data_IF_943674267376
#
_entry.id   IF_943674267376
#
_cell.length_a   1.000
_cell.length_b   1.000
_cell.length_c   1.000
_cell.angle_alpha   90.00
_cell.angle_beta   90.00
_cell.angle_gamma   90.00
#
_symmetry.space_group_name_H-M   'P 1'
#
loop_
_entity.id
_entity.type
_entity.pdbx_description
1 polymer ?
#
# COMPACT_ATOMS: atom_id res chain seq x y z
N UNK A 1 -34.54 -4.43 -5.06
CA UNK A 1 -33.09 -3.87 -4.31
C UNK A 1 -32.60 -3.13 -5.85
N UNK A 2 -31.86 -2.12 -5.52
CA UNK A 2 -30.92 -1.68 -5.88
C UNK A 2 -29.31 -0.84 -5.54
N UNK A 3 -28.59 -1.09 -6.56
CA UNK A 3 -27.07 -1.38 -6.31
C UNK A 3 -26.99 -0.10 -7.52
N UNK A 4 -26.43 1.14 -6.72
CA UNK A 4 -25.50 2.38 -7.45
C UNK A 4 -24.07 2.22 -7.75
N UNK A 5 -23.64 2.44 -8.79
CA UNK A 5 -22.07 2.13 -8.64
C UNK A 5 -21.95 3.96 -9.07
N UNK A 6 -21.33 4.79 -8.17
CA UNK A 6 -21.15 6.24 -8.56
C UNK A 6 -19.76 6.45 -8.24
N UNK A 7 -19.23 6.30 -9.45
CA UNK A 7 -17.31 6.79 -9.80
C UNK A 7 -17.19 7.44 -10.08
N UNK A 8 -16.58 8.71 -9.23
CA UNK A 8 -15.90 10.03 -9.56
C UNK A 8 -14.36 9.81 -10.08
N UNK A 9 -13.85 8.73 -10.30
CA UNK A 9 -12.92 8.39 -10.79
C UNK A 9 -12.69 7.19 -11.41
N UNK A 10 -11.92 7.26 -12.14
CA UNK A 10 -11.99 6.16 -12.91
C UNK A 10 -11.37 4.71 -12.38
N UNK A 11 -12.37 4.05 -12.29
CA UNK A 11 -12.72 2.59 -11.03
C UNK A 11 -12.88 1.28 -11.65
N UNK A 12 -12.44 0.74 -12.56
CA UNK A 12 -13.14 -0.74 -13.61
C UNK A 12 -13.18 -1.54 -12.86
N UNK A 13 -12.01 -1.57 -11.61
CA UNK A 13 -12.45 -2.37 -10.55
C UNK A 13 -13.36 -2.81 -9.68
N UNK A 14 -13.55 -1.22 -9.12
CA UNK A 14 -15.22 -0.95 -8.30
C UNK A 14 -16.17 -1.29 -9.20
N UNK A 15 -16.28 -0.98 -10.82
CA UNK A 15 -17.12 -1.16 -11.32
C UNK A 15 -17.64 -2.49 -11.06
N UNK A 16 -16.31 -3.13 -11.90
CA UNK A 16 -16.46 -4.92 -11.97
C UNK A 16 -17.24 -5.80 -10.72
N UNK A 17 -16.65 -5.46 -9.72
CA UNK A 17 -17.07 -5.51 -7.87
C UNK A 17 -18.59 -5.54 -8.22
N UNK A 18 -18.94 -4.50 -8.33
CA UNK A 18 -20.42 -4.22 -7.55
C UNK A 18 -21.12 -4.38 -8.33
N UNK A 19 -21.02 -4.52 -9.83
CA UNK A 19 -21.99 -5.20 -10.72
C UNK A 19 -21.15 -6.90 -10.80
N UNK A 20 -20.70 -7.57 -9.90
CA UNK A 20 -20.55 -8.83 -9.84
C UNK A 20 -21.63 -9.24 -8.53
N UNK A 21 -21.83 -7.97 -7.71
CA UNK A 21 -22.70 -8.21 -6.59
C UNK A 21 -23.79 -8.23 -6.70
N UNK A 22 -24.28 -7.41 -7.59
CA UNK A 22 -25.25 -7.25 -8.17
C UNK A 22 -26.36 -8.06 -8.84
N UNK A 23 -25.30 -8.60 -9.61
CA UNK A 23 -25.72 -9.83 -10.58
C UNK A 23 -25.56 -10.88 -9.79
N UNK A 24 -24.92 -11.31 -8.73
CA UNK A 24 -25.15 -12.68 -8.36
C UNK A 24 -26.27 -12.49 -7.02
N UNK A 25 -26.48 -11.65 -6.59
CA UNK A 25 -27.95 -11.54 -6.20
C UNK A 25 -29.03 -10.96 -6.55
N UNK A 26 -29.25 -11.01 -8.00
CA UNK A 26 -30.56 -10.61 -8.81
C UNK A 26 -30.89 -9.16 -8.82
N UNK A 27 -29.82 -7.95 -7.96
CA UNK A 27 -30.23 -7.08 -8.18
C UNK A 27 -30.09 -5.90 -9.35
N UNK A 28 -31.05 -4.38 -9.31
CA UNK A 28 -31.04 -3.69 -10.34
C UNK A 28 -29.79 -2.91 -10.57
N UNK A 29 -28.73 -3.16 -10.74
CA UNK A 29 -27.61 -2.18 -10.99
C UNK A 29 -27.19 -1.00 -11.67
N UNK A 30 -26.90 -0.15 -11.51
CA UNK A 30 -27.48 0.99 -12.03
C UNK A 30 -25.71 1.66 -11.62
N UNK A 31 -24.71 1.88 -13.01
CA UNK A 31 -23.90 2.48 -13.43
C UNK A 31 -23.77 4.36 -13.37
N UNK A 32 -23.25 4.85 -12.71
CA UNK A 32 -23.03 6.24 -13.12
C UNK A 32 -21.49 6.46 -13.02
N UNK A 33 -21.04 7.09 -14.31
CA UNK A 33 -19.47 7.42 -14.05
C UNK A 33 -19.23 9.24 -14.47
N UNK A 34 -19.05 9.13 -13.50
CA UNK A 34 -18.64 10.58 -13.14
C UNK A 34 -17.18 11.14 -13.34
N UNK A 35 -16.04 10.28 -13.70
CA UNK A 35 -14.85 10.17 -13.59
C UNK A 35 -14.29 11.62 -14.07
N UNK A 36 -15.03 11.96 -15.46
CA UNK A 36 -14.52 13.72 -16.00
C UNK A 36 -14.48 14.71 -14.95
N UNK A 37 -15.53 13.80 -13.30
CA UNK A 37 -15.15 15.21 -12.13
C UNK A 37 -13.97 14.38 -11.14
N UNK A 38 -13.42 13.81 -11.86
CA UNK A 38 -12.19 13.71 -10.72
C UNK A 38 -11.28 14.32 -10.44
N UNK A 39 -10.77 14.99 -9.02
CA UNK A 39 -10.74 15.87 -8.57
C UNK A 39 -11.02 16.83 -8.33
N UNK A 40 -12.37 17.26 -8.48
CA UNK A 40 -12.88 18.36 -8.35
C UNK A 40 -13.53 18.14 -6.75
N UNK A 41 -13.95 19.28 -5.98
CA UNK A 41 -13.70 19.88 -4.65
C UNK A 41 -14.96 19.36 -4.37
N UNK A 42 -15.26 19.08 -2.99
CA UNK A 42 -16.22 17.78 -2.56
C UNK A 42 -17.87 19.13 -2.40
N UNK A 43 -18.12 20.01 -2.51
CA UNK A 43 -19.23 20.63 -3.05
C UNK A 43 -19.98 20.13 -3.92
N UNK A 44 -19.27 20.00 -5.40
CA UNK A 44 -19.26 19.52 -6.40
C UNK A 44 -20.23 18.03 -6.69
N UNK A 45 -18.91 17.09 -5.99
CA UNK A 45 -19.38 15.87 -5.63
C UNK A 45 -20.51 15.52 -5.09
N UNK A 46 -20.44 15.97 -3.85
CA UNK A 46 -21.92 15.82 -2.13
C UNK A 46 -22.99 15.87 -2.69
N UNK A 47 -23.01 17.58 -3.87
CA UNK A 47 -24.48 17.89 -4.23
C UNK A 47 -24.93 16.61 -5.61
N UNK A 48 -24.34 16.07 -6.26
CA UNK A 48 -24.45 15.32 -7.11
C UNK A 48 -24.76 14.08 -6.56
N UNK A 49 -23.96 13.37 -5.52
CA UNK A 49 -24.32 12.35 -4.99
C UNK A 49 -25.35 12.08 -4.10
N UNK A 50 -25.72 13.02 -3.58
CA UNK A 50 -27.17 12.68 -2.35
C UNK A 50 -28.23 12.96 -3.17
N UNK A 51 -28.37 14.30 -4.79
CA UNK A 51 -29.17 14.34 -5.91
C UNK A 51 -29.83 12.78 -6.19
N UNK A 52 -28.23 12.15 -6.78
CA UNK A 52 -28.01 10.56 -7.48
C UNK A 52 -29.23 9.75 -6.71
N UNK A 53 -28.99 9.52 -5.02
CA UNK A 53 -29.54 8.90 -3.93
C UNK A 53 -31.15 9.04 -3.87
N UNK A 54 -31.42 10.40 -4.32
CA UNK A 54 -32.51 11.19 -3.76
C UNK A 54 -33.24 10.71 -4.90
N UNK A 55 -33.12 10.97 -5.90
CA UNK A 55 -33.97 10.17 -7.65
C UNK A 55 -33.75 8.86 -7.57
N UNK A 56 -32.58 8.24 -7.04
CA UNK A 56 -33.55 6.93 -7.01
C UNK A 56 -34.17 6.22 -6.45
N UNK A 57 -34.21 6.89 -4.94
CA UNK A 57 -35.42 6.37 -3.62
C UNK A 57 -36.46 6.73 -4.23
N UNK A 58 -36.77 7.93 -5.21
CA UNK A 58 -37.89 8.00 -5.66
C UNK A 58 -38.72 7.29 -6.39
N UNK A 59 -37.56 6.65 -7.76
CA UNK A 59 -38.06 5.76 -8.71
C UNK A 59 -38.38 4.27 -7.83
N UNK A 60 -37.52 3.86 -6.56
CA UNK A 60 -37.97 2.74 -6.12
C UNK A 60 -38.97 2.18 -5.69
N UNK A 61 -39.86 1.02 -5.58
CA UNK A 61 -40.58 0.95 -5.16
C UNK A 61 -41.00 0.77 -3.77
N UNK A 62 -41.73 1.40 -3.03
CA UNK A 62 -41.87 1.45 -0.86
C UNK A 62 -41.26 0.26 -0.86
N UNK A 63 -40.48 0.82 0.51
CA UNK A 63 -39.60 -0.54 1.62
C UNK A 63 -38.82 -1.14 1.06
N UNK A 64 -38.32 -0.55 -0.93
CA UNK A 64 -37.10 -1.16 -1.54
C UNK A 64 -36.24 -0.58 -1.34
N UNK A 65 -34.50 -1.57 -1.01
CA UNK A 65 -33.43 -1.10 -0.43
C UNK A 65 -32.41 -0.31 -1.87
N UNK A 66 -32.07 0.65 -1.43
CA UNK A 66 -31.14 1.08 -2.26
C UNK A 66 -29.59 1.14 -1.44
N UNK A 67 -28.74 0.58 -2.38
CA UNK A 67 -27.05 0.61 -1.96
C UNK A 67 -26.60 1.62 -2.89
N UNK A 68 -25.58 2.58 -2.21
CA UNK A 68 -24.84 3.28 -3.01
C UNK A 68 -23.38 2.87 -2.53
N UNK A 69 -22.68 2.82 -3.58
CA UNK A 69 -21.39 2.57 -3.45
C UNK A 69 -20.22 3.43 -4.36
N UNK A 70 -19.19 3.68 -4.06
CA UNK A 70 -18.07 4.69 -4.37
C UNK A 70 -17.09 4.30 -5.27
N UNK A 71 -16.20 4.28 -5.96
CA UNK A 71 -15.16 4.06 -6.08
C UNK A 71 -13.78 3.67 -5.16
N UNK A 72 -14.19 4.11 -3.75
CA UNK A 72 -13.43 3.92 -2.70
C UNK A 72 -14.39 2.27 -1.36
N UNK A 73 -14.99 1.68 -2.58
CA UNK A 73 -15.79 0.79 -1.97
C UNK A 73 -15.33 -0.45 -2.86
N UNK A 74 -15.01 -1.84 -1.72
CA UNK A 74 -15.32 -3.10 -2.31
C UNK A 74 -16.25 -4.03 -1.57
N UNK A 75 -16.99 -4.69 -2.51
CA UNK A 75 -17.87 -5.79 -1.56
C UNK A 75 -16.76 -7.07 -1.51
N UNK A 76 -16.96 -7.58 -0.74
CA UNK A 76 -15.92 -8.85 -0.15
C UNK A 76 -16.59 -9.62 -0.12
N UNK A 77 -18.35 -10.02 0.06
CA UNK A 77 -19.06 -11.28 0.20
C UNK A 77 -20.47 -10.92 -0.20
N UNK A 78 -21.07 -11.60 -0.45
CA UNK A 78 -22.56 -11.38 -1.55
C UNK A 78 -23.58 -11.70 -0.36
N UNK A 79 -23.56 -10.70 0.13
CA UNK A 79 -24.58 -10.36 1.66
C UNK A 79 -25.70 -9.74 1.12
N UNK A 80 -27.09 -10.58 1.27
CA UNK A 80 -28.48 -10.05 1.24
C UNK A 80 -28.63 -8.58 1.95
N UNK A 81 -29.21 -7.67 1.07
CA UNK A 81 -29.80 -6.36 1.38
C UNK A 81 -30.78 -6.56 3.02
N UNK A 82 -31.57 -7.57 2.22
CA UNK A 82 -32.73 -7.69 3.46
C UNK A 82 -32.25 -8.02 5.02
N UNK A 83 -31.26 -8.96 4.69
CA UNK A 83 -30.40 -9.28 6.08
C UNK A 83 -30.04 -8.26 6.93
N UNK A 84 -29.06 -7.55 5.95
CA UNK A 84 -28.21 -6.44 6.88
C UNK A 84 -29.30 -5.36 6.95
N UNK A 85 -30.05 -5.49 6.23
CA UNK A 85 -31.42 -3.73 6.48
C UNK A 85 -32.29 -4.29 7.79
N UNK A 86 -32.28 -5.78 7.63
CA UNK A 86 -33.70 -6.12 9.13
C UNK A 86 -33.84 -5.07 10.17
N UNK A 87 -35.17 -4.73 10.26
CA UNK A 87 -35.60 -3.84 11.24
C UNK A 87 -35.04 -2.54 10.88
N UNK A 88 -34.55 -2.33 10.05
CA UNK A 88 -34.45 -0.73 9.99
C UNK A 88 -34.52 0.08 8.48
N UNK A 89 -34.49 1.62 8.59
CA UNK A 89 -34.05 1.74 7.45
C UNK A 89 -33.54 2.65 6.88
N UNK A 90 -32.02 2.85 7.44
CA UNK A 90 -30.88 2.89 7.23
C UNK A 90 -29.94 1.89 7.70
N UNK A 91 -28.44 1.99 6.89
CA UNK A 91 -27.11 1.39 7.31
C UNK A 91 -26.19 2.12 6.93
N UNK A 92 -25.80 3.19 7.97
CA UNK A 92 -24.31 3.59 8.48
C UNK A 92 -23.57 3.08 8.75
N UNK A 93 -22.30 3.07 8.73
CA UNK A 93 -21.74 2.45 9.51
C UNK A 93 -19.90 3.23 9.49
N UNK A 94 -19.14 3.19 10.56
CA UNK A 94 -18.18 4.13 10.83
C UNK A 94 -16.88 2.70 11.16
N UNK A 95 -15.79 3.30 10.78
CA UNK A 95 -14.65 2.45 10.82
C UNK A 95 -13.78 3.09 11.50
N UNK A 96 -12.76 4.00 11.53
CA UNK A 96 -11.97 4.58 11.89
C UNK A 96 -12.23 5.73 12.62
N UNK A 97 -13.53 6.69 12.48
CA UNK A 97 -13.55 7.55 13.05
C UNK A 97 -14.99 7.51 13.15
N UNK A 98 -15.32 8.45 14.13
CA UNK A 98 -16.64 8.68 15.05
C UNK A 98 -17.88 9.09 13.67
N UNK A 99 -17.09 9.39 12.13
CA UNK A 99 -18.41 9.71 11.19
C UNK A 99 -18.64 8.41 10.37
N UNK A 100 -19.70 7.80 9.85
CA UNK A 100 -20.13 7.42 8.67
C UNK A 100 -19.43 7.87 7.67
N UNK A 101 -18.54 6.35 7.37
CA UNK A 101 -18.34 6.34 5.81
C UNK A 101 -19.23 6.74 5.15
N UNK A 102 -18.69 7.22 3.81
CA UNK A 102 -19.66 8.11 2.95
C UNK A 102 -19.70 7.05 2.01
N UNK A 103 -18.83 6.19 1.23
CA UNK A 103 -18.84 5.37 0.07
C UNK A 103 -19.55 4.21 0.28
N UNK A 104 -20.25 3.32 1.52
CA UNK A 104 -21.02 2.25 1.28
C UNK A 104 -22.45 2.74 2.01
N UNK A 105 -23.15 3.41 1.37
CA UNK A 105 -24.54 3.85 1.66
C UNK A 105 -25.88 2.84 2.08
N UNK A 106 -26.90 2.34 2.68
CA UNK A 106 -27.42 1.67 2.73
C UNK A 106 -29.15 2.45 2.91
N UNK A 107 -29.95 2.50 2.43
CA UNK A 107 -31.39 3.09 2.54
C UNK A 107 -31.95 2.51 1.91
N UNK A 108 -33.65 2.42 3.45
CA UNK A 108 -35.03 1.62 2.49
C UNK A 108 -35.73 2.54 2.10
N UNK A 109 -36.66 2.68 1.06
CA UNK A 109 -37.20 3.86 0.59
C UNK A 109 -38.23 3.65 0.90
N UNK A 110 -38.48 4.69 2.34
CA UNK A 110 -39.50 4.87 3.28
C UNK A 110 -39.68 6.20 2.94
N UNK A 111 -40.79 7.03 3.17
CA UNK A 111 -41.17 8.61 3.39
C UNK A 111 -40.07 9.52 4.31
N UNK A 112 -39.75 8.58 5.47
CA UNK A 112 -39.19 9.70 6.19
C UNK A 112 -37.63 9.72 5.61
N UNK A 113 -36.88 8.84 5.05
CA UNK A 113 -35.66 8.71 4.16
C UNK A 113 -35.57 9.53 3.52
N UNK A 114 -36.74 9.91 2.56
CA UNK A 114 -36.50 10.79 1.56
C UNK A 114 -36.25 11.88 1.82
N UNK A 115 -37.07 12.20 2.65
CA UNK A 115 -37.38 13.82 3.56
C UNK A 115 -36.10 14.05 4.32
N UNK A 116 -35.05 13.39 4.80
CA UNK A 116 -34.06 13.51 5.33
C UNK A 116 -32.80 13.61 4.49
N UNK A 117 -32.99 12.94 3.12
CA UNK A 117 -31.98 12.77 1.79
C UNK A 117 -32.07 14.27 0.98
N UNK A 118 -33.64 14.61 0.79
CA UNK A 118 -34.02 16.10 0.82
C UNK A 118 -33.49 17.41 1.19
N UNK A 119 -33.68 16.84 2.36
CA UNK A 119 -33.05 17.87 3.36
C UNK A 119 -31.73 18.07 2.97
N UNK A 120 -30.77 16.98 2.94
CA UNK A 120 -29.35 16.94 2.66
C UNK A 120 -28.96 17.17 1.62
N UNK A 121 -29.63 17.19 0.41
CA UNK A 121 -29.45 18.08 -0.77
C UNK A 121 -29.36 19.22 -0.83
N UNK A 122 -30.15 20.12 0.08
CA UNK A 122 -30.13 21.44 0.55
C UNK A 122 -29.28 21.59 0.65
N UNK A 123 -28.76 21.01 1.80
CA UNK A 123 -27.38 21.42 2.73
C UNK A 123 -25.98 21.19 1.73
N UNK A 124 -26.17 20.33 0.50
CA UNK A 124 -25.10 20.44 -0.51
C UNK A 124 -24.90 21.41 -1.73
N UNK A 125 -25.99 22.23 -1.36
CA UNK A 125 -25.67 23.11 -2.52
C UNK A 125 -24.75 24.42 -2.53
N UNK A 126 -24.77 25.00 -3.72
CA UNK A 126 -23.76 25.94 -3.98
C UNK A 126 -23.34 26.99 -2.69
N UNK A 127 -22.74 28.13 -2.23
CA UNK A 127 -22.81 28.83 -1.12
C UNK A 127 -23.73 28.51 -0.22
N UNK A 128 -23.31 27.08 0.61
CA UNK A 128 -23.32 26.93 1.26
C UNK A 128 -21.72 26.10 1.78
N UNK A 129 -21.71 27.11 3.32
CA UNK A 129 -20.62 26.61 3.64
C UNK A 129 -20.48 25.04 4.52
N UNK A 130 -19.86 23.83 3.73
CA UNK A 130 -19.58 22.84 3.91
C UNK A 130 -18.59 22.37 4.81
N UNK A 131 -18.77 21.76 5.86
CA UNK A 131 -17.73 20.70 7.04
C UNK A 131 -16.39 19.76 5.75
N UNK A 132 -15.71 20.04 6.65
CA UNK A 132 -14.37 19.55 6.04
C UNK A 132 -14.39 17.81 5.52
N UNK A 133 -15.25 17.30 6.53
CA UNK A 133 -15.29 15.56 6.55
C UNK A 133 -16.94 15.33 5.63
N UNK A 134 -17.01 14.91 4.76
CA UNK A 134 -18.40 14.44 4.22
C UNK A 134 -19.57 13.44 5.04
N UNK A 135 -18.71 12.74 5.91
CA UNK A 135 -19.55 12.10 6.85
C UNK A 135 -20.58 13.03 7.89
N UNK A 136 -19.71 14.04 8.47
CA UNK A 136 -20.73 15.01 9.47
C UNK A 136 -21.77 15.41 8.40
N UNK A 137 -21.92 15.72 6.86
CA UNK A 137 -23.26 15.72 6.63
C UNK A 137 -24.38 14.93 7.28
N UNK A 138 -23.71 13.94 7.33
CA UNK A 138 -24.72 12.14 7.46
C UNK A 138 -25.49 12.59 9.04
N UNK A 139 -25.48 13.39 9.94
CA UNK A 139 -25.82 13.67 10.88
C UNK A 139 -26.88 13.70 11.37
N UNK A 140 -28.09 13.36 10.14
CA UNK A 140 -29.68 13.67 10.29
C UNK A 140 -29.98 11.77 10.26
N UNK A 141 -28.86 10.93 10.39
CA UNK A 141 -29.25 9.35 10.45
C UNK A 141 -27.71 8.68 11.93
N UNK A 142 -28.47 7.97 12.36
CA UNK A 142 -27.33 6.77 13.14
C UNK A 142 -26.74 6.45 12.59
N UNK A 143 -25.51 6.47 12.98
CA UNK A 143 -24.62 6.12 11.77
C UNK A 143 -23.77 4.31 13.36
N UNK A 144 -23.70 3.54 12.83
CA UNK A 144 -23.08 2.15 13.70
C UNK A 144 -22.14 2.55 13.65
N UNK A 145 -21.62 1.78 14.96
CA UNK A 145 -20.06 2.15 15.49
C UNK A 145 -19.02 1.02 15.14
N UNK A 146 -17.89 1.61 14.90
CA UNK A 146 -16.42 0.70 14.25
C UNK A 146 -16.99 -0.83 14.63
N UNK A 147 -17.13 -1.96 13.75
CA UNK A 147 -17.10 -2.89 14.08
C UNK A 147 -18.08 -3.15 13.80
N UNK A 148 -19.31 -3.04 13.83
CA UNK A 148 -20.89 -3.04 14.06
C UNK A 148 -21.02 -4.37 13.16
N UNK A 149 -21.97 -5.46 14.15
CA UNK A 149 -22.34 -6.72 13.08
C UNK A 149 -23.25 -6.48 12.36
N UNK A 150 -23.82 -7.74 11.33
CA UNK A 150 -25.18 -7.82 11.52
C UNK A 150 -24.89 -9.26 11.31
N UNK A 151 -25.33 -9.94 12.85
CA UNK A 151 -25.18 -11.44 12.60
C UNK A 151 -23.92 -11.74 13.25
N UNK A 152 -23.18 -12.47 12.38
CA UNK A 152 -21.41 -12.89 12.34
C UNK A 152 -20.55 -12.21 11.26
N UNK A 153 -21.26 -10.96 10.76
CA UNK A 153 -20.70 -10.49 9.63
C UNK A 153 -20.76 -8.81 9.60
N UNK A 154 -19.53 -8.40 9.76
CA UNK A 154 -19.14 -6.96 9.79
C UNK A 154 -19.74 -6.68 8.98
N UNK A 155 -20.19 -5.12 9.01
CA UNK A 155 -20.85 -4.43 7.80
C UNK A 155 -20.13 -3.83 6.80
N UNK A 156 -19.03 -2.62 7.65
CA UNK A 156 -17.76 -2.40 6.96
C UNK A 156 -16.51 -2.50 7.26
N UNK A 157 -15.59 -2.96 6.72
CA UNK A 157 -14.11 -2.66 7.53
C UNK A 157 -13.63 -1.64 7.18
N UNK A 158 -12.45 -0.95 7.33
CA UNK A 158 -10.62 -0.32 6.81
C UNK A 158 -10.17 -0.78 5.60
N UNK A 159 -10.09 0.21 4.76
CA UNK A 159 -8.26 -0.40 4.10
C UNK A 159 -8.20 1.34 3.54
N UNK A 160 -6.46 0.81 4.39
CA UNK A 160 -5.67 2.13 4.09
C UNK A 160 -4.33 1.04 3.74
N UNK A 161 -3.27 1.37 3.29
CA UNK A 161 -1.83 1.31 2.72
C UNK A 161 -1.39 0.99 3.96
N UNK A 162 -0.91 1.52 5.14
CA UNK A 162 -0.55 1.31 6.35
C UNK A 162 -1.08 0.36 7.29
N UNK A 163 -2.95 0.12 6.98
CA UNK A 163 -3.45 -0.59 7.98
C UNK A 163 -2.92 -2.21 8.03
N UNK A 164 -3.13 -2.88 8.95
CA UNK A 164 -3.50 -4.53 8.84
C UNK A 164 -4.93 -4.70 7.87
N UNK A 165 -4.57 -5.87 7.07
CA UNK A 165 -4.98 -5.98 6.02
C UNK A 165 -6.64 -6.43 6.64
N UNK A 166 -7.30 -6.40 7.45
CA UNK A 166 -8.12 -6.84 8.23
C UNK A 166 -9.50 -7.18 7.27
N UNK A 167 -9.88 -6.51 6.12
CA UNK A 167 -10.41 -6.66 4.79
C UNK A 167 -9.96 -8.15 4.06
N UNK A 168 -9.29 -8.55 4.12
CA UNK A 168 -8.78 -9.93 4.11
C UNK A 168 -9.29 -11.26 4.78
N UNK A 169 -9.07 -10.89 6.08
CA UNK A 169 -9.12 -12.30 7.49
C UNK A 169 -10.57 -11.56 8.07
N UNK A 170 -11.07 -10.29 8.08
CA UNK A 170 -12.84 -10.67 8.64
C UNK A 170 -13.42 -11.15 7.89
N UNK A 171 -14.79 -11.53 8.76
CA UNK A 171 -15.91 -11.76 8.13
C UNK A 171 -16.93 -10.70 7.94
N UNK A 172 -16.38 -10.11 6.70
CA UNK A 172 -16.96 -8.55 6.03
C UNK A 172 -17.70 -8.56 5.34
N UNK A 173 -18.54 -8.01 4.90
CA UNK A 173 -19.58 -7.78 3.91
C UNK A 173 -19.10 -6.69 2.87
N UNK A 174 -18.41 -5.70 3.06
CA UNK A 174 -17.82 -4.69 2.60
C UNK A 174 -16.53 -3.91 3.16
N UNK A 175 -15.41 -3.40 2.19
CA UNK A 175 -14.43 -2.96 2.45
C UNK A 175 -14.67 -1.60 1.95
N UNK A 176 -13.97 -0.40 2.92
CA UNK A 176 -14.31 0.87 2.69
C UNK A 176 -12.84 1.25 2.72
N UNK A 177 -12.06 1.83 1.65
CA UNK A 177 -10.90 2.80 1.05
C UNK A 177 -11.35 4.26 1.73
N UNK A 178 -10.12 4.40 2.80
CA UNK A 178 -9.40 5.86 3.11
C UNK A 178 -9.26 7.14 1.81
N UNK A 179 -10.27 8.11 1.62
CA UNK A 179 -10.41 8.86 0.89
C UNK A 179 -8.46 9.80 0.83
N UNK A 180 -7.40 9.03 0.69
CA UNK A 180 -6.58 9.55 0.31
C UNK A 180 -5.92 9.68 -1.45
N UNK A 181 -6.33 10.62 -1.59
CA UNK A 181 -5.71 11.04 -2.73
C UNK A 181 -4.98 10.54 -3.68
N UNK A 182 -3.50 10.31 -2.49
CA UNK A 182 -1.94 9.48 -2.83
C UNK A 182 -2.58 7.99 -3.16
N UNK A 183 -3.86 7.71 -3.27
CA UNK A 183 -3.97 6.08 -2.90
C UNK A 183 -4.67 5.29 -3.85
N UNK A 184 -5.14 5.64 -5.19
CA UNK A 184 -5.64 5.32 -6.15
C UNK A 184 -5.31 4.04 -7.08
N UNK A 185 -3.59 4.06 -7.20
CA UNK A 185 -3.27 2.84 -7.46
C UNK A 185 -3.37 2.17 -6.37
N UNK A 186 -3.20 2.15 -4.82
CA UNK A 186 -3.38 0.87 -3.93
C UNK A 186 -4.41 0.52 -4.50
N UNK A 187 -6.07 1.42 -4.17
CA UNK A 187 -7.12 1.23 -4.02
C UNK A 187 -7.37 -0.07 -5.31
N UNK A 188 -6.68 0.61 -6.82
CA UNK A 188 -7.42 -0.43 -7.85
C UNK A 188 -6.45 -1.64 -7.78
N UNK A 189 -4.92 -1.98 -6.92
CA UNK A 189 -4.76 -3.06 -6.90
C UNK A 189 -5.18 -4.03 -5.55
N UNK A 190 -5.70 -3.46 -4.52
CA UNK A 190 -6.21 -4.32 -3.78
C UNK A 190 -7.83 -4.39 -4.03
N UNK A 191 -8.77 -3.56 -5.44
CA UNK A 191 -9.66 -4.54 -5.91
C UNK A 191 -9.70 -5.24 -6.83
N UNK A 192 -8.83 -5.19 -8.00
CA UNK A 192 -8.14 -6.48 -9.07
C UNK A 192 -7.46 -7.64 -8.39
N UNK A 193 -7.31 -7.41 -7.24
CA UNK A 193 -6.54 -8.62 -5.87
C UNK A 193 -7.98 -9.16 -5.40
N UNK A 194 -8.79 -8.68 -5.17
CA UNK A 194 -10.22 -9.17 -4.55
C UNK A 194 -11.24 -9.61 -5.80
N UNK A 195 -10.99 -9.00 -6.62
CA UNK A 195 -11.81 -9.74 -7.74
C UNK A 195 -11.19 -11.18 -8.36
N UNK A 196 -10.16 -11.00 -8.24
CA UNK A 196 -9.34 -12.23 -9.08
C UNK A 196 -9.52 -12.89 -8.06
N UNK A 197 -9.46 -13.22 -6.84
CA UNK A 197 -9.78 -13.68 -5.69
C UNK A 197 -11.12 -14.75 -5.83
N UNK A 198 -12.42 -13.49 -5.88
CA UNK A 198 -13.50 -13.71 -5.70
C UNK A 198 -14.08 -14.50 -7.10
N UNK A 199 -13.35 -14.49 -8.35
CA UNK A 199 -13.23 -14.90 -9.84
C UNK A 199 -12.95 -16.38 -9.47
N UNK A 200 -11.59 -16.79 -8.72
CA UNK A 200 -11.29 -17.87 -8.78
C UNK A 200 -11.52 -18.71 -7.81
N UNK A 201 -12.70 -18.63 -6.52
CA UNK A 201 -12.72 -18.90 -5.72
C UNK A 201 -11.91 -18.92 -4.56
N UNK A 202 -10.62 -17.62 -4.85
CA UNK A 202 -9.31 -18.47 -3.71
C UNK A 202 -9.35 -17.38 -2.33
N UNK A 203 -8.96 -17.86 -1.76
CA UNK A 203 -8.61 -16.78 -0.21
C UNK A 203 -8.02 -15.64 -0.68
N UNK A 204 -8.41 -14.66 0.10
CA UNK A 204 -7.46 -13.01 0.00
C UNK A 204 -6.57 -13.23 0.16
N UNK A 205 -5.14 -12.32 -0.38
CA UNK A 205 -4.06 -12.42 -0.05
C UNK A 205 -3.18 -13.15 -0.61
N UNK A 206 -3.97 -14.74 -1.68
CA UNK A 206 -3.45 -15.47 -2.64
C UNK A 206 -2.56 -14.91 -3.59
N UNK A 207 -1.71 -14.75 -3.27
CA UNK A 207 -0.50 -13.66 -4.78
C UNK A 207 0.03 -15.04 -5.59
N UNK A 208 0.43 -14.84 -6.52
CA UNK A 208 1.22 -15.72 -7.47
C UNK A 208 2.33 -16.13 -7.28
N UNK A 209 2.59 -17.54 -7.75
CA UNK A 209 3.96 -17.97 -7.63
C UNK A 209 4.78 -17.09 -8.40
N UNK A 210 6.06 -16.47 -7.21
CA UNK A 210 7.34 -15.55 -7.81
C UNK A 210 8.38 -16.74 -8.63
N UNK A 211 8.30 -18.58 -8.55
CA UNK A 211 9.05 -19.17 -8.95
C UNK A 211 10.12 -19.19 -7.84
N UNK A 212 10.30 -18.23 -6.62
CA UNK A 212 11.60 -18.79 -6.10
C UNK A 212 11.39 -19.80 -4.92
N UNK A 213 12.17 -21.30 -5.23
CA UNK A 213 11.56 -22.44 -4.77
C UNK A 213 12.80 -22.85 -3.34
N UNK A 214 13.95 -21.47 -3.74
CA UNK A 214 14.91 -21.88 -2.56
C UNK A 214 14.35 -21.61 -1.04
N UNK A 215 14.76 -22.86 -0.38
CA UNK A 215 14.25 -22.83 1.28
C UNK A 215 16.05 -22.87 1.83
N UNK A 216 17.32 -22.74 1.45
CA UNK A 216 18.04 -22.28 2.03
C UNK A 216 18.11 -21.04 2.62
N UNK A 217 18.37 -20.63 3.58
CA UNK A 217 18.43 -19.19 4.86
C UNK A 217 19.62 -18.48 4.00
N UNK A 218 20.38 -18.55 3.25
CA UNK A 218 21.43 -17.84 2.43
C UNK A 218 21.70 -18.15 1.37
N UNK A 219 21.42 -17.83 -0.13
CA UNK A 219 22.43 -18.36 -1.69
C UNK A 219 22.66 -16.92 -1.85
N UNK A 220 23.85 -17.53 -2.75
CA UNK A 220 24.31 -16.62 -3.73
C UNK A 220 24.27 -16.57 -4.93
N UNK A 221 24.02 -15.62 -6.12
CA UNK A 221 23.48 -15.78 -7.69
C UNK A 221 24.89 -15.07 -7.88
N UNK A 222 25.78 -15.54 -9.24
CA UNK A 222 26.36 -15.16 -10.06
C UNK A 222 27.70 -14.69 -8.90
N UNK A 223 28.22 -15.46 -8.46
CA UNK A 223 29.58 -14.69 -7.68
C UNK A 223 30.58 -14.18 -8.17
N UNK A 224 31.79 -13.34 -7.16
CA UNK A 224 32.46 -12.41 -7.54
C UNK A 224 32.64 -11.56 -8.87
N UNK A 225 31.39 -11.11 -9.19
CA UNK A 225 31.26 -10.01 -10.04
C UNK A 225 31.86 -8.73 -9.43
N UNK A 226 31.54 -7.69 -10.55
CA UNK A 226 32.74 -6.23 -9.56
C UNK A 226 31.72 -5.65 -8.65
N UNK A 227 30.51 -6.23 -9.03
CA UNK A 227 29.39 -5.09 -8.07
C UNK A 227 28.26 -6.59 -7.38
N UNK A 228 27.85 -6.33 -6.05
CA UNK A 228 26.91 -6.71 -5.54
C UNK A 228 26.15 -6.25 -5.30
N UNK A 229 24.32 -6.82 -5.19
CA UNK A 229 23.40 -6.73 -4.32
C UNK A 229 23.62 -7.29 -3.45
N UNK A 230 23.06 -6.98 -1.89
CA UNK A 230 22.86 -7.65 -1.27
C UNK A 230 21.28 -7.25 -0.39
N UNK A 231 20.55 -8.35 0.06
CA UNK A 231 19.09 -8.03 0.47
C UNK A 231 19.14 -9.18 1.28
N UNK A 232 18.40 -8.44 2.58
CA UNK A 232 17.67 -9.41 3.91
C UNK A 232 16.19 -9.23 3.86
N UNK A 233 15.84 -10.60 4.08
CA UNK A 233 14.25 -10.56 4.56
C UNK A 233 13.81 -11.43 5.63
N UNK A 234 13.49 -11.36 6.56
CA UNK A 234 13.34 -12.62 7.13
C UNK A 234 11.67 -13.18 7.39
N UNK A 235 11.23 -14.61 7.72
CA UNK A 235 10.10 -15.13 7.72
C UNK A 235 8.69 -14.61 7.96
N UNK A 236 8.66 -13.90 8.97
CA UNK A 236 7.19 -13.27 9.11
C UNK A 236 7.09 -11.77 7.74
N UNK A 237 8.14 -11.35 7.05
CA UNK A 237 7.75 -10.37 6.21
C UNK A 237 8.06 -11.36 4.55
N UNK A 238 7.89 -12.73 4.18
CA UNK A 238 8.72 -13.55 3.04
C UNK A 238 7.29 -13.16 2.02
N UNK A 239 6.27 -12.75 2.72
CA UNK A 239 5.30 -11.92 1.36
C UNK A 239 5.69 -11.80 0.15
N UNK A 240 6.29 -10.67 1.07
CA UNK A 240 6.98 -9.60 -0.29
C UNK A 240 8.07 -9.40 -0.48
N UNK A 241 8.88 -10.42 0.64
CA UNK A 241 10.38 -10.35 0.65
C UNK A 241 10.89 -11.37 -1.03
N UNK A 242 9.94 -12.63 -0.88
CA UNK A 242 9.89 -13.26 -2.30
C UNK A 242 9.50 -12.61 -3.50
N UNK A 243 9.04 -11.60 -3.48
CA UNK A 243 8.66 -10.70 -5.15
C UNK A 243 9.68 -9.99 -5.12
N UNK A 244 9.91 -9.50 -4.24
CA UNK A 244 11.55 -8.68 -4.22
C UNK A 244 12.87 -9.55 -4.49
N UNK A 245 13.21 -10.73 -4.21
CA UNK A 245 13.60 -11.96 -4.75
C UNK A 245 13.93 -11.82 -6.22
N UNK A 246 12.47 -12.46 -6.20
CA UNK A 246 12.38 -12.74 -7.88
C UNK A 246 12.64 -11.65 -8.96
N UNK A 247 12.18 -10.40 -8.49
CA UNK A 247 12.63 -9.10 -9.68
C UNK A 247 13.97 -8.75 -9.49
N UNK A 248 14.73 -8.65 -8.33
CA UNK A 248 16.36 -8.77 -8.00
C UNK A 248 17.29 -9.94 -8.78
N UNK A 249 16.67 -11.04 -8.68
CA UNK A 249 17.49 -12.09 -9.14
C UNK A 249 17.49 -11.83 -10.82
N UNK A 250 16.56 -11.51 -11.52
CA UNK A 250 16.02 -11.04 -12.61
C UNK A 250 16.94 -10.39 -13.38
N UNK A 251 16.76 -8.93 -12.45
CA UNK A 251 17.88 -7.88 -12.71
C UNK A 251 19.64 -8.30 -12.81
N UNK A 252 19.45 -8.93 -11.52
CA UNK A 252 20.94 -9.43 -11.30
C UNK A 252 21.68 -10.31 -12.57
N UNK A 253 20.77 -11.26 -12.67
CA UNK A 253 21.31 -11.96 -13.85
C UNK A 253 21.32 -10.92 -15.29
N UNK A 254 20.53 -10.31 -15.64
CA UNK A 254 20.42 -9.48 -16.90
C UNK A 254 21.89 -8.46 -17.28
N UNK A 255 22.41 -7.93 -15.93
CA UNK A 255 23.38 -7.16 -15.97
C UNK A 255 24.51 -7.80 -15.33
N UNK A 256 24.41 -9.11 -14.88
CA UNK A 256 26.10 -9.50 -14.60
C UNK A 256 26.24 -9.46 -13.19
N UNK A 257 25.33 -9.19 -12.21
CA UNK A 257 25.68 -8.56 -10.85
C UNK A 257 25.67 -10.20 -9.64
N UNK A 258 26.58 -9.94 -8.90
CA UNK A 258 26.43 -10.76 -7.34
C UNK A 258 25.12 -10.18 -7.10
N UNK A 259 24.13 -11.59 -6.60
CA UNK A 259 23.30 -10.75 -5.41
C UNK A 259 23.14 -12.18 -4.34
N UNK A 260 23.42 -12.01 -3.19
CA UNK A 260 23.19 -12.14 -1.73
C UNK A 260 22.09 -11.78 -1.43
N UNK A 261 21.26 -13.20 -0.90
CA UNK A 261 20.15 -13.32 -0.40
C UNK A 261 20.65 -14.19 0.94
N UNK A 262 20.15 -13.16 1.77
CA UNK A 262 19.62 -13.50 3.27
C UNK A 262 17.87 -13.77 3.72
N UNK A 263 17.46 -15.16 3.49
CA UNK A 263 15.99 -15.49 3.77
C UNK A 263 15.75 -15.72 5.26
N UNK A 264 16.58 -15.55 6.03
CA UNK A 264 16.48 -15.05 7.75
C UNK A 264 18.03 -13.98 7.96
N UNK A 265 18.05 -14.14 9.39
CA UNK A 265 19.57 -13.44 10.05
C UNK A 265 20.60 -14.28 10.18
N UNK A 266 21.77 -14.10 9.72
CA UNK A 266 22.61 -14.74 10.05
C UNK A 266 22.98 -15.65 11.27
N UNK A 267 22.50 -16.83 11.35
CA UNK A 267 22.94 -17.56 12.67
C UNK A 267 23.97 -16.38 13.73
N UNK A 268 25.12 -15.94 13.41
CA UNK A 268 26.43 -15.75 13.87
C UNK A 268 26.24 -14.18 14.16
N UNK A 269 25.15 -13.65 13.59
CA UNK A 269 24.62 -12.59 14.12
C UNK A 269 23.45 -12.11 14.70
N UNK A 270 22.87 -13.31 14.65
CA UNK A 270 21.62 -13.11 15.36
C UNK A 270 21.62 -13.31 17.20
N UNK A 271 20.69 -11.80 17.40
CA UNK A 271 20.92 -12.15 18.74
C UNK A 271 19.16 -12.56 19.28
N UNK A 272 18.38 -13.10 18.48
CA UNK A 272 17.31 -13.72 18.71
C UNK A 272 16.14 -12.36 19.05
N UNK A 273 16.37 -11.21 19.13
CA UNK A 273 15.54 -10.04 19.56
C UNK A 273 15.48 -8.57 18.17
N UNK A 274 16.57 -8.51 17.87
CA UNK A 274 16.68 -7.51 16.87
C UNK A 274 16.07 -8.27 15.47
N UNK A 275 15.37 -6.62 15.17
CA UNK A 275 15.01 -6.95 13.82
C UNK A 275 15.71 -6.97 12.28
N UNK A 276 15.44 -7.62 11.28
CA UNK A 276 16.59 -7.39 10.01
C UNK A 276 17.24 -6.46 10.11
N UNK A 277 16.36 -5.26 9.72
CA UNK A 277 17.19 -4.00 9.27
C UNK A 277 18.41 -3.55 9.96
N UNK A 278 18.62 -3.97 10.98
CA UNK A 278 20.04 -3.49 12.16
C UNK A 278 21.15 -4.57 11.57
N UNK A 279 21.11 -5.60 10.36
CA UNK A 279 22.16 -6.27 10.40
C UNK A 279 22.77 -5.89 8.75
N UNK A 280 22.44 -4.84 8.30
CA UNK A 280 22.76 -4.02 6.87
C UNK A 280 24.33 -4.00 7.25
N UNK A 281 24.43 -3.27 8.20
CA UNK A 281 25.81 -2.73 8.03
C UNK A 281 26.83 -3.84 8.01
N UNK A 282 26.86 -5.15 9.32
CA UNK A 282 27.29 -6.14 9.28
C UNK A 282 27.51 -7.08 7.79
N UNK A 283 26.45 -6.92 7.43
CA UNK A 283 26.47 -7.99 5.89
C UNK A 283 27.07 -6.81 4.38
N UNK A 284 27.19 -5.76 5.02
CA UNK A 284 27.51 -4.40 3.64
C UNK A 284 29.41 -4.64 4.13
N UNK A 285 29.17 -5.05 5.58
CA UNK A 285 30.97 -5.28 5.72
C UNK A 285 31.51 -6.46 5.69
N UNK A 286 30.79 -7.18 5.60
CA UNK A 286 31.15 -9.00 4.94
C UNK A 286 31.32 -9.17 3.34
N UNK A 287 30.12 -8.33 3.12
CA UNK A 287 31.25 -8.49 1.02
C UNK A 287 31.82 -7.66 0.49
N UNK A 288 32.13 -6.25 1.44
CA UNK A 288 32.36 -4.91 0.73
C UNK A 288 34.37 -5.73 0.34
N UNK A 289 34.75 -7.09 0.86
CA UNK A 289 36.77 -7.10 0.31
C UNK A 289 35.93 -7.57 -0.59
N UNK A 290 35.01 -8.21 -0.98
CA UNK A 290 35.08 -9.27 -2.63
C UNK A 290 34.82 -9.16 -3.96
N UNK A 291 34.20 -7.43 -3.60
CA UNK A 291 33.81 -6.37 -4.95
C UNK A 291 33.85 -5.17 -4.50
N UNK A 292 34.18 -4.76 -6.00
CA UNK A 292 34.53 -3.31 -6.45
C UNK A 292 33.42 -2.23 -5.84
N UNK A 293 31.98 -2.57 -5.67
CA UNK A 293 30.85 -1.80 -4.69
C UNK A 293 30.30 -3.24 -4.40
N UNK A 294 29.16 -2.70 -3.61
CA UNK A 294 28.47 -3.75 -2.94
C UNK A 294 27.07 -2.57 -2.34
N UNK A 295 25.41 -2.91 -3.27
CA UNK A 295 24.56 -2.01 -2.75
C UNK A 295 24.02 -2.95 -2.00
N UNK A 296 23.30 -2.20 -1.10
CA UNK A 296 22.14 -2.64 0.13
C UNK A 296 20.83 -2.29 -0.91
N UNK A 297 19.95 -2.96 -0.99
CA UNK A 297 18.39 -3.09 -1.57
C UNK A 297 17.45 -3.57 -0.30
N UNK A 298 16.29 -3.02 0.24
CA UNK A 298 15.80 -3.34 1.11
C UNK A 298 14.65 -4.30 0.45
N UNK A 299 14.05 -5.12 1.12
CA UNK A 299 13.14 -6.29 0.62
C UNK A 299 12.05 -6.04 0.31
N UNK A 300 11.54 -4.45 0.53
CA UNK A 300 9.99 -3.92 0.60
C UNK A 300 10.94 -3.03 -1.18
N UNK A 301 11.67 -3.10 -1.72
CA UNK A 301 12.04 -2.63 -3.31
C UNK A 301 11.81 -3.20 -4.20
N UNK A 302 11.01 -2.88 -5.39
CA UNK A 302 11.10 -3.40 -6.66
C UNK A 302 12.19 -2.57 -7.95
N UNK A 303 12.93 -3.21 -8.37
CA UNK A 303 14.05 -2.52 -9.75
C UNK A 303 12.26 -2.57 -10.31
N UNK A 304 11.97 -1.62 -11.44
CA UNK A 304 11.11 -1.28 -11.99
C UNK A 304 11.30 -1.15 -13.65
N UNK A 305 12.56 -0.12 -13.99
CA UNK A 305 13.59 -0.05 -14.73
C UNK A 305 14.15 -1.21 -14.91
N UNK A 306 14.13 -2.54 -15.65
CA UNK A 306 15.37 -3.22 -15.34
C UNK A 306 16.17 -3.25 -16.69
N UNK A 307 16.42 -2.24 -17.51
CA UNK A 307 17.23 -2.09 -18.64
C UNK A 307 18.28 -0.85 -17.56
N UNK A 308 17.96 -0.06 -16.62
CA UNK A 308 19.02 0.71 -16.12
C UNK A 308 19.88 -0.29 -15.81
N UNK A 309 21.48 0.62 -15.23
CA UNK A 309 22.32 -0.48 -15.25
C UNK A 309 23.28 0.54 -13.92
N UNK A 310 23.84 -0.22 -13.05
CA UNK A 310 24.56 0.52 -11.62
C UNK A 310 25.56 1.29 -11.71
N UNK A 311 26.30 1.04 -12.70
CA UNK A 311 27.23 1.26 -13.36
C UNK A 311 27.51 2.79 -13.48
N UNK A 312 26.30 3.76 -13.82
CA UNK A 312 26.40 4.71 -13.97
C UNK A 312 26.48 5.98 -12.99
N UNK A 313 25.44 5.10 -11.75
CA UNK A 313 25.66 5.62 -10.77
C UNK A 313 26.98 5.54 -9.68
N UNK A 314 27.73 4.57 -9.98
CA UNK A 314 29.26 5.15 -9.08
C UNK A 314 30.23 5.53 -9.97
N UNK A 315 30.29 6.26 -11.20
CA UNK A 315 31.58 7.46 -11.43
C UNK A 315 31.96 8.21 -10.66
N UNK A 316 32.97 8.54 -10.00
CA UNK A 316 33.53 9.24 -9.33
C UNK A 316 33.33 9.84 -8.25
N UNK A 317 32.60 8.44 -7.64
CA UNK A 317 31.79 8.28 -6.31
C UNK A 317 32.57 7.51 -5.53
N UNK A 318 32.12 7.39 -4.19
CA UNK A 318 32.46 6.52 -3.22
C UNK A 318 31.26 5.61 -2.78
N UNK A 319 29.98 6.84 -2.49
CA UNK A 319 29.22 6.17 -2.26
C UNK A 319 27.69 6.70 -3.01
N UNK A 320 26.67 5.96 -2.95
CA UNK A 320 25.51 5.99 -4.03
C UNK A 320 23.98 6.10 -2.79
N UNK A 321 23.68 7.50 -2.72
CA UNK A 321 22.93 7.74 -1.32
C UNK A 321 21.48 8.29 -2.15
N UNK A 322 20.52 7.70 -1.86
CA UNK A 322 19.35 9.08 -2.42
C UNK A 322 18.36 9.73 -1.15
N UNK A 323 18.07 10.71 -1.20
CA UNK A 323 17.64 11.93 -0.05
C UNK A 323 16.42 10.90 0.11
N UNK A 324 16.39 11.45 1.42
CA UNK A 324 14.73 11.19 1.96
C UNK A 324 13.36 11.74 1.59
N UNK A 325 12.52 11.36 2.16
CA UNK A 325 11.10 12.06 1.63
C UNK A 325 10.71 12.65 2.79
N UNK A 326 11.09 12.27 4.13
CA UNK A 326 10.78 13.25 5.23
C UNK A 326 11.81 14.25 5.47
N UNK A 327 13.00 14.19 6.44
CA UNK A 327 12.83 15.06 7.47
C UNK A 327 14.93 15.03 7.53
N UNK A 328 15.15 13.51 6.80
CA UNK A 328 16.67 12.82 7.11
C UNK A 328 17.21 13.41 5.83
N UNK A 329 18.56 13.58 5.51
CA UNK A 329 19.12 13.94 4.48
C UNK A 329 19.24 12.39 3.50
N UNK A 330 19.61 11.19 4.09
CA UNK A 330 19.18 10.11 2.85
C UNK A 330 18.28 8.97 3.82
N UNK A 331 17.80 8.01 2.39
CA UNK A 331 16.99 7.32 2.96
C UNK A 331 18.17 5.37 3.18
N UNK A 332 17.84 5.04 3.85
CA UNK A 332 18.81 3.55 3.61
C UNK A 332 18.91 2.52 3.31
N UNK A 333 17.31 2.74 2.24
CA UNK A 333 16.56 1.54 1.86
C UNK A 333 17.21 0.97 0.56
N UNK A 334 17.86 2.10 0.11
CA UNK A 334 19.12 1.31 -1.22
C UNK A 334 20.52 2.72 -1.38
N UNK A 335 21.24 1.93 -1.03
CA UNK A 335 22.67 2.42 -0.51
C UNK A 335 23.66 1.82 -1.27
N UNK A 336 24.47 2.27 -2.12
CA UNK A 336 26.02 1.82 -2.89
C UNK A 336 27.15 2.28 -2.25
N UNK A 337 28.02 1.49 -1.71
CA UNK A 337 29.51 1.31 -1.18
C UNK A 337 30.36 0.95 -2.04
N UNK A 338 31.79 2.00 -2.28
CA UNK A 338 32.94 1.22 -2.77
C UNK A 338 33.76 0.31 -1.85
N UNK A 339 34.14 -0.56 -2.76
CA UNK A 339 35.41 -0.89 -1.84
C UNK A 339 36.81 -0.20 -1.41
N UNK A 340 36.29 0.75 -0.58
CA UNK A 340 37.54 1.20 0.50
C UNK A 340 37.75 1.50 2.02
N UNK A 341 38.83 2.16 2.36
CA UNK A 341 38.61 1.59 3.88
C UNK A 341 37.76 2.93 4.75
N UNK A 342 37.33 3.66 4.17
CA UNK A 342 36.59 4.69 4.76
C UNK A 342 35.12 3.97 4.99
N UNK A 343 34.67 3.59 3.78
CA UNK A 343 33.34 2.87 3.68
C UNK A 343 33.44 1.24 4.73
N UNK A 344 34.27 0.77 4.90
CA UNK A 344 34.98 -0.41 6.13
C UNK A 344 34.72 0.57 7.18
N UNK A 345 35.27 1.06 7.11
CA UNK A 345 35.39 1.29 8.94
C UNK A 345 34.41 2.52 9.53
N UNK A 346 33.08 3.07 8.58
CA UNK A 346 31.96 3.61 8.49
C UNK A 346 31.07 2.51 9.07
N UNK A 347 31.02 1.36 8.53
CA UNK A 347 30.18 0.36 8.76
C UNK A 347 30.35 -0.37 10.37
N UNK A 348 32.00 0.18 10.53
CA UNK A 348 32.02 -0.29 12.05
C UNK A 348 31.56 0.36 12.84
N UNK A 349 31.67 1.96 12.80
CA UNK A 349 30.96 2.78 13.22
C UNK A 349 29.58 2.28 13.91
N UNK A 350 28.66 2.66 12.70
CA UNK A 350 27.51 2.43 12.63
C UNK A 350 27.53 0.77 13.52
N UNK A 351 28.26 -0.42 13.61
CA UNK A 351 27.92 -1.60 14.47
C UNK A 351 28.22 -1.02 15.91
N UNK A 352 28.96 -0.52 15.90
CA UNK A 352 29.97 -0.35 17.29
C UNK A 352 29.11 0.44 17.73
N UNK A 353 27.90 1.37 17.23
CA UNK A 353 26.87 2.40 18.03
C UNK A 353 25.56 1.76 18.20
N UNK A 354 25.41 0.73 17.29
CA UNK A 354 24.07 -0.14 17.34
C UNK A 354 24.26 -0.77 17.97
N UNK A 355 25.04 -1.44 18.76
CA UNK A 355 25.25 -2.17 19.88
C UNK A 355 24.93 -2.02 21.29
N UNK A 356 25.07 -0.97 21.46
CA UNK A 356 24.98 -0.04 22.51
C UNK A 356 23.22 0.34 22.66
N UNK A 357 22.75 -0.03 21.67
CA UNK A 357 21.31 0.13 21.84
C UNK A 357 20.44 -1.01 22.26
N UNK A 358 19.44 -0.67 23.47
CA UNK A 358 18.45 -1.49 24.35
C UNK A 358 17.19 -1.65 23.30
N UNK A 359 16.53 -1.20 22.79
CA UNK A 359 16.01 -1.41 22.06
C UNK A 359 16.23 -1.52 20.26
N UNK A 360 15.91 -2.67 19.25
CA UNK A 360 16.91 -3.00 18.64
C UNK A 360 15.06 -3.68 17.58
N UNK A 361 13.75 -4.29 18.15
CA UNK A 361 12.55 -4.79 18.16
C UNK A 361 12.17 -4.52 17.18
N UNK A 362 11.63 -3.48 16.47
CA UNK A 362 11.39 -3.18 15.26
C UNK A 362 12.13 -1.91 14.62
N UNK A 363 12.09 -2.07 13.13
CA UNK A 363 12.67 -1.05 12.17
C UNK A 363 12.74 0.68 12.81
N UNK A 364 11.68 0.92 13.52
CA UNK A 364 11.80 2.18 14.00
C UNK A 364 12.36 2.60 15.14
N UNK A 365 13.05 1.21 16.27
CA UNK A 365 13.20 1.10 17.36
C UNK A 365 14.37 1.94 17.28
N UNK A 366 14.42 2.41 18.50
CA UNK A 366 15.75 3.63 18.71
C UNK A 366 16.43 4.36 17.43
N UNK A 367 15.11 4.99 17.11
CA UNK A 367 15.31 5.74 15.99
C UNK A 367 15.59 5.39 14.11
N UNK A 368 15.80 4.18 14.59
CA UNK A 368 16.08 3.35 13.08
C UNK A 368 17.49 2.92 12.91
N UNK A 369 17.70 1.49 11.91
CA UNK A 369 19.33 2.20 11.41
C UNK A 369 19.57 2.84 10.48
N UNK A 370 18.87 3.38 9.97
CA UNK A 370 19.07 4.67 8.95
C UNK A 370 19.42 5.57 9.53
N UNK A 371 19.35 6.12 11.28
CA UNK A 371 19.60 7.10 11.89
C UNK A 371 21.10 7.14 11.93
N UNK A 372 21.46 6.16 12.11
CA UNK A 372 23.34 5.34 12.92
C UNK A 372 23.74 5.43 11.18
N UNK A 373 23.20 5.07 9.85
CA UNK A 373 23.87 5.27 8.82
C UNK A 373 24.59 6.73 8.91
N UNK A 374 23.06 7.71 8.73
CA UNK A 374 23.33 9.14 8.34
C UNK A 374 24.42 9.54 8.90
N UNK A 375 24.45 9.37 10.64
CA UNK A 375 25.36 10.04 11.39
C UNK A 375 26.93 9.07 11.27
N UNK A 376 27.08 8.10 10.81
CA UNK A 376 28.47 7.32 10.45
C UNK A 376 28.88 8.02 9.13
N UNK A 377 28.37 8.71 8.09
CA UNK A 377 28.90 8.93 6.71
C UNK A 377 28.32 10.51 7.01
N UNK A 378 27.95 11.26 7.57
CA UNK A 378 27.69 12.69 7.77
C UNK A 378 29.08 13.18 8.58
N UNK A 379 29.66 12.33 9.55
CA UNK A 379 30.54 12.14 10.62
C UNK A 379 31.86 12.61 9.53
N UNK A 380 31.79 12.13 8.22
CA UNK A 380 33.34 12.02 7.19
C UNK A 380 33.48 12.95 7.06
N UNK A 381 34.97 13.15 6.86
CA UNK A 381 35.25 15.08 6.42
C UNK A 381 35.10 15.18 4.81
N UNK A 382 35.15 14.34 4.01
CA UNK A 382 34.72 13.84 2.58
C UNK A 382 33.05 13.90 2.45
N UNK A 383 32.13 13.58 3.41
CA UNK A 383 31.00 13.54 2.88
C UNK A 383 30.48 14.71 2.46
N UNK A 384 29.74 14.83 1.72
CA UNK A 384 29.26 16.45 0.37
C UNK A 384 27.86 15.46 -0.03
N UNK A 385 26.50 16.00 0.95
CA UNK A 385 25.16 16.08 0.73
C UNK A 385 24.80 16.41 -0.25
N UNK A 386 25.63 17.27 -1.27
CA UNK A 386 25.25 17.87 -2.89
C UNK A 386 25.73 16.74 -3.89
N UNK A 387 25.94 15.66 -3.28
CA UNK A 387 26.41 14.21 -3.87
C UNK A 387 25.17 13.58 -3.66
N UNK A 388 24.31 13.32 -2.85
CA UNK A 388 22.83 13.13 -2.63
C UNK A 388 21.62 13.03 -3.93
N UNK A 389 21.05 11.66 -4.20
CA UNK A 389 21.05 11.83 -5.47
C UNK A 389 19.51 12.13 -5.02
N UNK A 390 18.22 12.07 -6.00
CA UNK A 390 17.27 13.07 -6.09
C UNK A 390 16.19 11.39 -5.45
N UNK A 391 15.26 11.23 -4.54
CA UNK A 391 14.68 9.94 -4.53
C UNK A 391 13.65 9.70 -5.86
N UNK A 392 13.45 10.10 -6.77
CA UNK A 392 12.87 10.11 -8.07
C UNK A 392 13.86 9.43 -8.71
N UNK A 393 15.50 9.56 -8.36
CA UNK A 393 16.37 8.90 -9.77
C UNK A 393 16.75 7.60 -8.82
N UNK A 394 16.69 7.14 -8.12
CA UNK A 394 17.42 6.50 -7.43
C UNK A 394 16.18 5.14 -6.54
N UNK A 395 15.41 6.28 -5.64
CA UNK A 395 15.06 5.55 -4.24
C UNK A 395 13.92 6.04 -4.23
N UNK A 396 12.70 5.76 -5.32
CA UNK A 396 11.48 6.80 -5.79
C UNK A 396 10.16 6.27 -4.54
N UNK A 397 9.63 6.64 -3.25
CA UNK A 397 8.75 5.83 -3.35
C UNK A 397 7.46 5.75 -3.70
N UNK A 398 6.61 4.93 -3.32
CA UNK A 398 5.75 4.21 -3.80
C UNK A 398 4.75 4.79 -4.38
N UNK A 399 4.34 6.32 -3.51
CA UNK A 399 3.19 7.13 -3.96
C UNK A 399 3.38 8.26 -5.15
N UNK A 400 5.05 8.07 -5.34
CA UNK A 400 5.62 8.93 -6.84
C UNK A 400 6.21 7.49 -7.57
N UNK A 401 5.65 6.94 -7.87
CA UNK A 401 5.75 5.87 -8.74
C UNK A 401 5.63 6.39 -10.30
N UNK A 402 6.14 6.36 -11.25
CA UNK A 402 6.03 6.33 -12.72
C UNK A 402 6.18 5.75 -13.56
N UNK A 403 5.81 5.33 -14.40
CA UNK A 403 6.12 4.26 -15.72
C UNK A 403 7.61 3.56 -15.50
N UNK A 404 8.85 5.30 -16.05
CA UNK A 404 10.27 4.95 -16.01
C UNK A 404 10.85 4.89 -14.28
N UNK A 405 10.24 5.00 -13.25
CA UNK A 405 11.30 4.81 -12.32
C UNK A 405 12.41 3.76 -11.96
N UNK A 406 13.15 4.15 -12.34
CA UNK A 406 14.25 3.09 -11.98
C UNK A 406 14.06 1.76 -10.72
N UNK A 407 14.44 2.67 -9.40
CA UNK A 407 13.69 1.65 -8.13
C UNK A 407 12.80 2.08 -7.45
N UNK A 408 11.38 1.72 -7.25
CA UNK A 408 10.63 1.59 -6.29
C UNK A 408 10.45 1.55 -4.62
N UNK A 409 10.48 2.07 -3.79
CA UNK A 409 10.50 1.42 -2.74
C UNK A 409 9.02 1.87 -2.02
N UNK A 410 8.45 0.68 -1.29
CA UNK A 410 6.72 0.58 -0.41
C UNK A 410 6.99 0.45 0.78
N UNK A 411 8.06 2.06 0.64
CA UNK A 411 7.75 2.41 2.50
C UNK A 411 6.37 2.95 3.08
N UNK A 412 5.90 2.57 4.71
CA UNK A 412 5.22 2.86 5.57
C UNK A 412 4.23 2.09 5.06
N UNK A 413 4.12 1.24 3.90
CA UNK A 413 3.22 0.17 4.00
C UNK A 413 3.20 -0.77 4.80
N UNK A 414 1.74 -1.62 5.47
CA UNK A 414 1.67 -2.77 6.19
C UNK A 414 1.90 -4.09 5.19
N UNK A 415 2.63 -4.84 5.49
CA UNK A 415 3.48 -5.80 4.95
C UNK A 415 2.33 -6.58 3.89
N UNK A 416 1.16 -6.99 3.96
CA UNK A 416 0.12 -7.25 3.31
C UNK A 416 0.15 -6.74 1.79
N UNK A 417 -0.35 -5.26 2.12
CA UNK A 417 -1.10 -4.77 1.28
C UNK A 417 -0.22 -3.88 0.45
N UNK A 418 1.65 -4.46 1.14
CA UNK A 418 2.62 -3.87 0.35
C UNK A 418 2.93 -4.87 -0.57
N UNK A 419 2.74 -6.44 -0.55
CA UNK A 419 3.02 -7.58 -1.09
C UNK A 419 2.00 -7.20 -2.26
N UNK A 420 0.18 -7.24 -2.12
CA UNK A 420 -0.57 -6.94 -3.15
C UNK A 420 -0.05 -5.78 -3.98
N UNK A 421 0.48 -5.01 -3.55
CA UNK A 421 0.75 -3.46 -4.13
C UNK A 421 2.14 -3.93 -5.20
N UNK A 422 3.07 -4.72 -5.09
CA UNK A 422 4.32 -4.92 -5.36
C UNK A 422 4.09 -6.15 -6.50
N UNK A 423 2.94 -7.01 -6.41
CA UNK A 423 2.45 -7.85 -7.30
C UNK A 423 1.97 -6.90 -8.41
N UNK A 424 1.03 -6.22 -7.81
CA UNK A 424 0.28 -5.75 -8.54
C UNK A 424 1.10 -4.64 -9.74
N UNK A 425 2.50 -4.11 -9.10
CA UNK A 425 2.93 -2.89 -9.58
C UNK A 425 3.92 -4.52 -10.98
N UNK A 426 4.72 -5.29 -10.70
CA UNK A 426 5.37 -6.25 -11.34
C UNK A 426 4.27 -6.78 -12.62
N UNK A 427 2.97 -6.89 -12.83
CA UNK A 427 2.06 -7.58 -13.73
C UNK A 427 1.77 -6.20 -14.46
N UNK A 428 2.00 -5.32 -13.73
CA UNK A 428 1.76 -3.67 -15.16
C UNK A 428 2.82 -2.69 -15.23
N UNK A 429 4.16 -3.39 -14.83
CA UNK A 429 5.69 -2.96 -15.13
C UNK A 429 5.56 -2.56 -17.05
N UNK A 430 5.60 -1.50 -17.41
CA UNK A 430 5.77 -0.98 -18.70
C UNK A 430 7.35 -1.47 -19.22
N UNK A 431 7.82 -1.72 -18.84
CA UNK A 431 9.85 -1.79 -19.38
C UNK A 431 10.36 -3.18 -18.29
N UNK A 432 9.45 -4.49 -19.19
CA UNK A 432 11.15 -5.20 -19.01
C UNK A 432 11.67 -5.44 -20.21
#
# INVERSE_FOLDING_TARGET
MIVISLLFDRAPGAFTNHRNYARALGYRHVEIDMSDLSGSNGVVRWVYKYETLLHYLNEAAPNEIVLLLSDNTAILRPVELPLLMAGRDWLLACTDSNLPQTNVLIFRNTESVRRNIADLVGKCRYGVVLPDDEGAMLHAFDACPPQFRVDEVQVVVPVASNLESVWATWNAFAASFSDEKQHRRFRAAVLEHINECNARGLPYLSLPDNGVRETATHSVSQPGRAIAVVMLYTPNIACYGRIAEANFRRYCERHGYTLYVHRDIPPQLSDGKSSGNWFKAALLREYMPHHQWVFWIDSDVLINDMNQRLEPLTHEREVVLARDMGTWSFNSGIMGFQRNQHNYDAFSDVMNECAQLEDKSHVYASKGDQHFFIRAFEAQPEFDATHIRSFIDLNTPWTYRRPDSFMVHYVGMWQDNRAVLMDYDLRHSAME
#
